data_IF_432246954367
#
_entry.id   IF_432246954367
#
_cell.length_a   1.000
_cell.length_b   1.000
_cell.length_c   1.000
_cell.angle_alpha   90.00
_cell.angle_beta   90.00
_cell.angle_gamma   90.00
#
_symmetry.space_group_name_H-M   'P 1'
#
loop_
_entity.id
_entity.type
_entity.pdbx_description
1 polymer ?
#
# COMPACT_ATOMS: atom_id res chain seq x y z
N UNK A 1 14.13 5.31 -16.93
CA UNK A 1 13.03 4.96 -17.36
C UNK A 1 12.29 4.50 -15.54
N UNK A 2 12.83 5.03 -14.54
CA UNK A 2 12.35 4.52 -13.24
C UNK A 2 11.47 5.84 -12.59
N UNK A 3 11.65 6.53 -13.38
CA UNK A 3 10.89 8.48 -12.52
C UNK A 3 10.08 8.50 -12.89
N UNK A 4 8.83 7.55 -13.70
CA UNK A 4 7.28 8.40 -14.11
C UNK A 4 6.27 7.46 -13.26
N UNK A 5 6.80 6.36 -12.37
CA UNK A 5 5.59 5.32 -11.57
C UNK A 5 5.08 6.08 -10.47
N UNK A 6 6.35 7.13 -9.72
CA UNK A 6 6.26 7.93 -8.45
C UNK A 6 5.63 9.05 -8.61
N UNK A 7 5.05 9.56 -9.72
CA UNK A 7 4.13 10.73 -9.48
C UNK A 7 2.76 10.79 -10.30
N UNK A 8 2.23 9.30 -9.87
CA UNK A 8 1.05 8.96 -9.97
C UNK A 8 0.54 8.40 -8.67
N UNK A 9 0.89 8.21 -7.53
CA UNK A 9 -0.08 8.21 -6.51
C UNK A 9 0.66 10.12 -5.81
N UNK A 10 -0.58 10.35 -5.60
CA UNK A 10 -0.98 11.41 -4.74
C UNK A 10 -0.30 10.93 -3.32
N UNK A 11 0.60 11.59 -2.73
CA UNK A 11 1.10 11.11 -1.54
C UNK A 11 0.10 10.25 -0.65
N UNK A 12 0.69 8.97 -0.61
CA UNK A 12 -0.52 8.10 -0.15
C UNK A 12 -0.60 8.63 1.53
N UNK A 13 -0.85 9.29 1.80
CA UNK A 13 -1.39 9.85 3.06
C UNK A 13 -2.74 8.62 3.29
N UNK A 14 -1.90 7.75 4.16
CA UNK A 14 -2.96 6.37 4.71
C UNK A 14 -4.22 7.00 4.95
N UNK A 15 -5.81 6.38 4.58
CA UNK A 15 -6.86 6.94 4.92
C UNK A 15 -6.87 7.07 6.48
N UNK A 16 -6.86 8.46 6.54
CA UNK A 16 -7.12 8.48 7.99
C UNK A 16 -8.68 8.00 8.10
N UNK A 17 -8.80 7.08 9.44
CA UNK A 17 -9.89 6.23 9.97
C UNK A 17 -10.71 7.60 9.97
N UNK A 18 -12.09 7.77 8.75
CA UNK A 18 -12.96 8.17 9.18
C UNK A 18 -13.44 7.74 10.55
N UNK A 19 -13.86 8.84 11.28
CA UNK A 19 -14.62 8.53 12.64
C UNK A 19 -15.62 8.29 12.32
N UNK A 20 -15.98 7.18 11.85
CA UNK A 20 -17.46 6.36 11.44
C UNK A 20 -18.14 5.71 12.81
N UNK A 21 -18.99 6.24 13.65
CA UNK A 21 -19.42 6.20 14.35
C UNK A 21 -19.90 4.65 14.48
N UNK A 22 -19.84 3.57 13.58
CA UNK A 22 -19.57 2.48 13.70
C UNK A 22 -18.70 1.42 14.36
N UNK A 23 -19.36 0.63 15.74
CA UNK A 23 -18.15 -0.60 16.03
C UNK A 23 -17.39 -1.35 15.09
N UNK A 24 -16.55 -1.06 15.12
CA UNK A 24 -15.38 -1.56 14.24
C UNK A 24 -14.71 -2.72 15.69
N UNK A 25 -14.21 -3.78 14.68
CA UNK A 25 -13.41 -4.55 15.87
C UNK A 25 -12.05 -4.60 16.10
N UNK A 26 -11.44 -3.57 17.18
CA UNK A 26 -10.47 -2.91 17.46
C UNK A 26 -8.87 -3.80 17.55
N UNK A 27 -9.43 -4.93 17.70
CA UNK A 27 -7.96 -6.06 17.40
C UNK A 27 -7.49 -5.91 15.85
N UNK A 28 -8.22 -6.07 15.24
CA UNK A 28 -7.93 -5.75 13.66
C UNK A 28 -7.16 -4.23 13.15
N UNK A 29 -7.95 -3.32 13.68
CA UNK A 29 -7.10 -1.83 13.55
C UNK A 29 -5.68 -2.20 14.33
N UNK A 30 -5.86 -2.68 15.78
CA UNK A 30 -4.80 -2.94 16.16
C UNK A 30 -3.38 -3.24 15.40
N UNK A 31 -3.78 -4.73 15.00
CA UNK A 31 -3.27 -5.44 14.21
C UNK A 31 -2.72 -4.64 12.74
N UNK A 32 -3.43 -3.80 12.21
CA UNK A 32 -2.75 -3.64 10.89
C UNK A 32 -1.67 -2.61 11.08
N UNK A 33 -1.45 -1.85 12.18
CA UNK A 33 -0.46 -0.91 12.91
C UNK A 33 1.04 -1.70 12.42
N UNK A 34 1.34 -3.19 12.39
CA UNK A 34 2.12 -4.17 12.25
C UNK A 34 2.39 -4.19 10.47
N UNK A 35 1.43 -4.13 10.02
CA UNK A 35 1.43 -4.24 8.39
C UNK A 35 1.93 -2.92 7.92
N UNK A 36 1.21 -1.80 8.69
CA UNK A 36 1.86 -0.56 8.05
C UNK A 36 3.31 -0.32 8.61
N UNK A 37 3.86 -0.81 9.32
CA UNK A 37 4.96 -0.64 9.55
C UNK A 37 6.08 -0.95 8.52
N UNK A 38 5.82 -2.94 8.49
CA UNK A 38 6.05 -3.14 7.20
C UNK A 38 6.16 -2.90 5.68
N UNK A 39 4.91 -2.01 5.59
CA UNK A 39 4.65 -1.51 4.08
C UNK A 39 5.46 -0.40 4.26
N UNK A 40 5.45 0.19 5.02
CA UNK A 40 6.60 1.55 5.16
C UNK A 40 7.78 1.61 4.77
N UNK A 41 8.20 0.09 5.04
CA UNK A 41 10.03 -0.03 5.24
C UNK A 41 9.62 -1.02 4.18
N UNK A 42 11.08 -0.62 3.24
CA UNK A 42 11.44 -1.49 1.52
C UNK A 42 12.41 -2.57 2.08
N UNK A 43 12.08 -2.95 3.14
CA UNK A 43 13.10 -4.36 3.71
C UNK A 43 12.64 -5.20 4.76
N UNK A 44 12.91 -6.54 4.76
CA UNK A 44 12.47 -7.30 6.23
C UNK A 44 12.93 -6.62 7.62
N UNK A 45 11.78 -6.97 8.45
CA UNK A 45 12.06 -6.00 9.59
C UNK A 45 12.31 -7.36 10.96
N UNK A 46 13.14 -6.92 12.07
CA UNK A 46 12.97 -7.69 13.03
C UNK A 46 11.61 -7.53 14.00
N UNK A 47 11.03 -8.31 14.96
CA UNK A 47 9.72 -8.49 15.50
C UNK A 47 10.10 -7.16 16.52
N UNK A 48 10.96 -6.74 16.83
CA UNK A 48 11.28 -5.98 18.11
C UNK A 48 10.95 -4.28 16.92
N UNK A 49 11.49 -4.12 15.92
CA UNK A 49 11.39 -2.70 15.16
C UNK A 49 9.74 -2.58 15.06
N UNK A 50 9.31 -3.47 14.44
CA UNK A 50 8.15 -3.84 14.05
C UNK A 50 6.85 -3.30 15.50
N UNK A 51 7.15 -3.93 16.29
CA UNK A 51 6.79 -3.40 17.59
C UNK A 51 7.14 -2.18 17.55
N UNK A 52 8.45 -1.77 17.79
CA UNK A 52 8.14 -0.67 18.32
C UNK A 52 7.57 0.73 17.60
N UNK A 53 7.69 0.29 16.02
CA UNK A 53 7.19 1.34 15.15
C UNK A 53 5.61 1.47 14.85
N UNK A 54 5.18 0.11 15.51
CA UNK A 54 3.16 0.09 15.70
C UNK A 54 3.07 0.40 17.08
N UNK A 55 4.24 1.24 17.84
CA UNK A 55 3.66 1.53 19.56
C UNK A 55 3.32 0.42 20.53
N UNK A 56 3.91 -1.09 20.18
CA UNK A 56 2.71 -1.59 21.48
C UNK A 56 4.22 -2.74 21.44
N UNK A 57 3.82 -3.34 23.11
CA UNK A 57 4.86 -4.67 23.10
C UNK A 57 5.16 -5.50 22.24
N UNK A 58 6.75 -6.15 22.33
CA UNK A 58 6.73 -7.13 21.58
C UNK A 58 5.73 -8.73 21.70
N UNK A 59 5.35 -8.52 22.74
CA UNK A 59 4.70 -10.36 23.14
C UNK A 59 3.45 -9.97 23.06
N UNK A 60 2.71 -8.75 23.00
CA UNK A 60 1.34 -8.49 22.26
C UNK A 60 1.64 -8.53 20.24
N UNK A 61 2.61 -8.02 20.00
CA UNK A 61 3.24 -8.01 18.37
C UNK A 61 3.51 -9.42 17.98
N UNK A 62 3.76 -10.21 18.64
CA UNK A 62 4.21 -11.36 18.10
C UNK A 62 3.07 -12.81 17.96
N UNK A 63 2.05 -12.45 18.61
CA UNK A 63 0.15 -12.92 19.13
C UNK A 63 -0.22 -12.11 17.18
N UNK A 64 0.09 -11.03 16.86
CA UNK A 64 -0.71 -10.73 15.50
C UNK A 64 0.20 -11.50 14.80
N UNK A 65 1.25 -10.97 14.81
CA UNK A 65 2.08 -11.75 13.41
C UNK A 65 1.97 -13.28 13.20
N UNK A 66 1.85 -14.22 14.49
CA UNK A 66 1.64 -15.11 14.12
C UNK A 66 0.20 -15.49 13.63
N UNK A 67 -0.46 -14.69 13.48
CA UNK A 67 -2.16 -14.68 13.36
C UNK A 67 -2.02 -13.86 11.71
N UNK A 68 -1.28 -13.42 11.13
CA UNK A 68 -0.96 -12.74 10.08
C UNK A 68 -0.20 -13.96 8.88
N UNK A 69 0.59 -14.56 9.39
CA UNK A 69 1.53 -16.00 8.90
C UNK A 69 0.27 -16.91 9.01
N UNK A 70 -0.55 -17.12 9.67
CA UNK A 70 -1.34 -18.59 9.58
C UNK A 70 -2.13 -17.82 8.08
N UNK A 71 -2.38 -16.85 8.08
CA UNK A 71 -3.06 -16.03 7.01
C UNK A 71 -2.79 -15.94 5.51
N UNK A 72 -1.29 -15.64 5.47
CA UNK A 72 -0.01 -15.42 4.62
C UNK A 72 0.31 -14.47 4.56
N UNK A 73 -0.31 -13.28 5.42
CA UNK A 73 -0.32 -11.75 5.12
C UNK A 73 1.11 -11.08 5.56
N UNK A 74 2.05 -12.01 6.41
CA UNK A 74 3.14 -11.90 6.29
C UNK A 74 3.80 -13.12 6.19
N UNK A 75 5.16 -12.90 5.92
CA UNK A 75 5.91 -14.23 6.63
C UNK A 75 7.20 -14.15 6.65
N UNK A 76 8.21 -15.25 7.38
CA UNK A 76 9.54 -15.14 8.15
C UNK A 76 10.33 -16.06 7.79
N UNK A 77 11.48 -14.96 7.20
CA UNK A 77 12.69 -15.88 7.00
C UNK A 77 13.29 -16.82 8.20
N UNK A 78 13.05 -17.95 7.89
CA UNK A 78 14.14 -18.78 9.14
C UNK A 78 15.36 -18.40 9.34
N UNK A 79 16.15 -18.18 8.27
CA UNK A 79 17.44 -17.56 8.57
C UNK A 79 17.81 -16.55 9.43
N UNK A 80 17.09 -15.84 9.36
CA UNK A 80 17.70 -14.23 9.56
C UNK A 80 16.34 -14.00 10.52
N UNK A 81 15.29 -14.93 10.72
CA UNK A 81 14.05 -14.69 11.63
C UNK A 81 13.28 -13.22 11.57
N UNK A 82 13.46 -12.64 10.29
CA UNK A 82 12.99 -11.62 10.15
C UNK A 82 11.84 -11.81 9.50
N UNK A 83 10.87 -10.79 9.70
CA UNK A 83 9.61 -10.32 8.81
C UNK A 83 9.42 -10.04 7.53
N UNK A 84 8.45 -10.23 6.68
CA UNK A 84 8.21 -9.28 5.94
C UNK A 84 6.98 -9.46 5.19
N UNK A 85 6.36 -8.71 4.39
CA UNK A 85 4.95 -8.81 3.09
C UNK A 85 4.67 -10.17 2.66
N UNK A 86 3.85 -11.32 3.28
CA UNK A 86 3.89 -12.32 2.06
C UNK A 86 2.88 -12.44 0.92
N UNK A 87 3.14 -13.34 0.64
CA UNK A 87 1.99 -13.82 -0.71
C UNK A 87 0.77 -13.04 -0.64
N UNK A 88 -0.12 -13.70 0.34
CA UNK A 88 -1.72 -13.19 0.34
C UNK A 88 -1.74 -11.75 0.37
N UNK A 89 -0.58 -10.79 0.78
CA UNK A 89 -0.40 -9.39 0.51
C UNK A 89 -0.56 -8.88 -0.77
N UNK A 90 0.53 -9.36 -0.92
CA UNK A 90 0.49 -9.02 -2.78
C UNK A 90 -0.82 -9.54 -3.33
N UNK A 91 -0.82 -10.24 -3.42
CA UNK A 91 -2.39 -11.20 -3.84
C UNK A 91 -3.30 -10.05 -4.06
N UNK A 92 -3.40 -9.98 -2.63
CA UNK A 92 -4.51 -8.13 -2.25
C UNK A 92 -4.98 -7.22 -3.31
N UNK A 93 -3.09 -7.41 -2.71
CA UNK A 93 -2.50 -5.63 -3.91
C UNK A 93 -2.85 -5.58 -4.96
N UNK A 94 -2.53 -6.98 -5.61
CA UNK A 94 -2.78 -7.29 -7.22
C UNK A 94 -4.44 -7.11 -7.73
N UNK A 95 -5.04 -7.63 -6.91
CA UNK A 95 -6.64 -7.73 -7.37
C UNK A 95 -7.06 -6.09 -6.91
N UNK A 96 -6.55 -5.86 -5.94
CA UNK A 96 -6.97 -4.10 -6.01
C UNK A 96 -6.79 -3.33 -7.51
N UNK A 97 -5.39 -3.06 -7.46
CA UNK A 97 -4.74 -2.80 -8.62
C UNK A 97 -5.27 -3.06 -10.01
N UNK A 98 -6.11 -4.58 -10.26
CA UNK A 98 -6.64 -4.53 -11.52
C UNK A 98 -8.19 -4.36 -12.02
N UNK A 99 -8.75 -3.68 -10.37
CA UNK A 99 -9.93 -3.30 -10.45
C UNK A 99 -9.42 -1.44 -11.00
N UNK A 100 -8.06 -1.12 -10.74
CA UNK A 100 -8.23 0.45 -10.95
C UNK A 100 -8.59 0.73 -12.33
N UNK A 101 -8.86 2.01 -12.69
CA UNK A 101 -9.51 2.15 -14.28
C UNK A 101 -8.29 3.60 -13.88
N UNK A 102 -7.12 3.26 -14.91
CA UNK A 102 -5.90 4.54 -14.65
C UNK A 102 -6.86 5.75 -16.01
N UNK A 103 -7.46 5.45 -16.76
CA UNK A 103 -8.20 6.83 -17.15
C UNK A 103 -8.71 7.58 -16.34
N UNK A 104 -9.55 6.80 -16.00
CA UNK A 104 -10.35 7.85 -14.85
C UNK A 104 -9.36 8.14 -13.34
N UNK A 105 -8.39 7.61 -13.13
CA UNK A 105 -7.31 8.01 -12.14
C UNK A 105 -6.59 9.13 -12.74
N UNK A 106 -6.37 9.00 -13.63
CA UNK A 106 -5.34 10.35 -14.33
C UNK A 106 -5.97 11.82 -14.31
N UNK A 107 -7.53 11.71 -14.53
CA UNK A 107 -8.73 12.58 -15.28
C UNK A 107 -8.23 14.11 -14.39
N UNK A 108 -8.26 13.64 -13.05
CA UNK A 108 -8.49 14.46 -12.21
C UNK A 108 -6.76 15.59 -11.86
N UNK A 109 -5.75 14.80 -12.22
CA UNK A 109 -4.45 15.09 -12.46
C UNK A 109 -4.26 16.15 -13.62
N UNK A 110 -4.83 15.43 -14.55
CA UNK A 110 -4.82 16.30 -16.19
C UNK A 110 -5.28 17.13 -16.36
N UNK A 111 -6.70 17.44 -15.28
CA UNK A 111 -7.28 18.76 -15.48
C UNK A 111 -6.40 19.80 -14.75
N UNK A 112 -6.16 19.05 -12.97
CA UNK A 112 -5.55 20.52 -12.65
C UNK A 112 -3.76 21.16 -13.66
N UNK A 113 -3.21 19.72 -14.23
CA UNK A 113 -2.24 20.21 -14.81
C UNK A 113 -2.81 21.07 -16.05
N UNK A 114 -3.20 20.61 -16.28
CA UNK A 114 -4.36 21.81 -17.68
C UNK A 114 -4.17 23.19 -17.46
N UNK A 115 -5.19 23.20 -16.17
CA UNK A 115 -5.14 24.97 -15.49
C UNK A 115 -4.06 25.26 -15.11
N UNK A 116 -2.92 24.60 -14.32
CA UNK A 116 -1.20 25.22 -14.52
C UNK A 116 -0.73 25.37 -15.02
N UNK A 117 -0.84 24.87 -16.37
CA UNK A 117 0.42 25.03 -17.42
C UNK A 117 -0.54 26.27 -18.63
N UNK A 118 -2.17 26.45 -18.50
CA UNK A 118 -3.12 27.43 -19.06
C UNK A 118 -2.72 26.49 -20.78
N UNK A 119 -2.94 25.10 -21.08
CA UNK A 119 -2.64 24.24 -22.04
C UNK A 119 -3.38 23.12 -22.42
N UNK A 120 -3.03 22.38 -23.18
CA UNK A 120 -3.69 21.27 -23.51
C UNK A 120 -2.88 20.06 -23.09
N UNK A 121 -3.55 19.04 -22.60
CA UNK A 121 -3.00 18.07 -21.78
C UNK A 121 -3.52 16.99 -22.21
N UNK A 122 -2.90 15.72 -22.78
CA UNK A 122 -3.11 14.47 -23.20
C UNK A 122 -2.80 13.18 -22.41
N UNK A 123 -3.78 12.16 -22.01
CA UNK A 123 -2.85 10.78 -21.50
C UNK A 123 -2.85 10.01 -22.50
N UNK A 124 -1.74 9.24 -22.83
CA UNK A 124 -1.60 8.64 -23.71
C UNK A 124 -1.20 6.74 -23.50
N UNK A 125 -1.51 6.26 -23.49
CA UNK A 125 -1.49 4.56 -23.40
C UNK A 125 -0.14 3.36 -24.19
N UNK A 126 0.50 3.03 -23.90
CA UNK A 126 1.27 1.98 -24.76
C UNK A 126 0.43 1.10 -25.23
N UNK A 127 0.00 0.71 -25.83
CA UNK A 127 -1.11 -0.19 -27.27
C UNK A 127 -0.23 -1.26 -27.79
N UNK A 128 -0.72 -2.11 -28.52
CA UNK A 128 0.01 -3.10 -29.53
C UNK A 128 0.58 -2.32 -30.68
N UNK A 129 -0.35 -0.73 -30.80
CA UNK A 129 0.28 -0.11 -32.24
C UNK A 129 1.32 1.27 -31.71
N UNK A 130 1.72 0.85 -30.37
CA UNK A 130 2.18 2.27 -30.31
C UNK A 130 1.65 3.03 -29.12
N UNK A 131 1.77 4.39 -28.61
CA UNK A 131 0.87 4.94 -28.09
C UNK A 131 0.00 5.69 -28.41
N UNK A 132 -1.35 5.41 -27.89
CA UNK A 132 -2.72 5.71 -28.35
C UNK A 132 -2.99 6.44 -27.17
N UNK A 133 -3.49 7.97 -27.61
CA UNK A 133 -4.07 8.95 -26.66
C UNK A 133 -5.76 8.21 -26.46
N UNK A 134 -5.93 8.29 -25.22
CA UNK A 134 -7.55 7.91 -24.59
C UNK A 134 -7.99 8.89 -23.65
#
# INVERSE_FOLDING_TARGET
>A
MHRMLLLILPDAAMPTLVSDDRQGIQSIEVGFRLLDVLAATSRPMMLRDIAKGAGMPAAKAHRYMVSFMRIGLIEQDRASGRYDLGSYALQLGLSGLGRLDPVRLAVPVLEDLCEEINGTVALAVWGNHGATVV
#
